data_IF_097113412947
#
_entry.id   IF_097113412947
#
_cell.length_a   1.000
_cell.length_b   1.000
_cell.length_c   1.000
_cell.angle_alpha   90.00
_cell.angle_beta   90.00
_cell.angle_gamma   90.00
#
_symmetry.space_group_name_H-M   'P 1'
#
loop_
_entity.id
_entity.type
_entity.pdbx_description
1 polymer ?
#
# COMPACT_ATOMS: atom_id res chain seq x y z
N UNK A 1 11.36 14.88 -2.01
CA UNK A 1 10.91 15.36 -0.09
C UNK A 1 11.23 14.53 0.98
N UNK A 2 11.92 14.68 1.07
CA UNK A 2 12.26 13.68 2.47
C UNK A 2 11.38 13.53 3.38
N UNK A 3 10.67 12.80 4.20
CA UNK A 3 9.63 12.45 4.84
C UNK A 3 10.18 13.42 6.37
N UNK A 4 10.17 14.86 6.52
CA UNK A 4 10.30 15.26 7.76
C UNK A 4 10.00 14.66 8.88
N UNK A 5 9.20 13.69 9.39
CA UNK A 5 9.14 12.84 10.39
C UNK A 5 8.48 11.40 9.94
N UNK A 6 9.79 10.27 10.16
CA UNK A 6 9.43 9.13 10.00
C UNK A 6 8.93 8.23 10.87
N UNK A 7 8.35 8.95 12.02
CA UNK A 7 7.59 8.08 12.44
C UNK A 7 6.08 8.22 12.83
N UNK A 8 5.85 9.67 11.67
CA UNK A 8 4.51 10.29 11.37
C UNK A 8 4.35 9.04 10.24
N UNK A 9 5.16 8.96 9.91
CA UNK A 9 4.77 8.43 8.20
C UNK A 9 4.59 6.76 8.41
N UNK A 10 5.17 6.41 9.45
CA UNK A 10 5.23 4.81 10.01
C UNK A 10 3.69 4.44 10.68
N UNK A 11 3.22 5.76 11.37
CA UNK A 11 1.80 5.65 12.35
C UNK A 11 0.97 6.18 11.48
N UNK A 12 0.75 6.12 10.61
CA UNK A 12 -0.10 6.66 8.96
C UNK A 12 0.08 5.60 8.62
N UNK A 13 0.70 4.12 8.14
CA UNK A 13 0.65 2.97 7.33
C UNK A 13 -0.01 1.67 9.03
N UNK A 14 0.85 2.18 9.98
CA UNK A 14 0.31 0.99 11.39
C UNK A 14 -1.32 0.87 11.74
N UNK A 15 -1.52 2.27 11.86
CA UNK A 15 -2.83 2.69 12.31
C UNK A 15 -3.80 1.87 11.71
N UNK A 16 -4.31 2.24 10.25
CA UNK A 16 -5.17 1.75 9.22
C UNK A 16 -4.83 0.06 9.01
N UNK A 17 -3.39 -0.57 9.04
CA UNK A 17 -2.99 -1.76 8.55
C UNK A 17 -3.78 -2.62 9.68
N UNK A 18 -3.07 -2.28 11.10
CA UNK A 18 -4.40 -2.94 12.58
C UNK A 18 -5.61 -2.93 12.18
N UNK A 19 -5.98 -1.49 12.11
CA UNK A 19 -7.93 -1.39 11.76
C UNK A 19 -8.44 -2.02 10.80
N UNK A 20 -7.44 -2.71 9.97
CA UNK A 20 -8.09 -3.32 8.15
C UNK A 20 -7.28 -5.04 9.04
N UNK A 21 -6.68 -5.32 9.84
CA UNK A 21 -6.22 -6.62 10.12
C UNK A 21 -7.61 -7.18 11.08
N UNK A 22 -7.70 -6.10 12.48
CA UNK A 22 -8.46 -5.95 13.38
C UNK A 22 -10.03 -6.47 12.73
N UNK A 23 -10.62 -5.54 11.65
CA UNK A 23 -11.84 -5.94 10.97
C UNK A 23 -11.95 -7.04 10.31
N UNK A 24 -10.77 -7.45 9.57
CA UNK A 24 -10.96 -8.57 8.84
C UNK A 24 -10.83 -9.85 9.29
N UNK A 25 -10.18 -9.74 10.63
CA UNK A 25 -10.30 -10.97 11.56
C UNK A 25 -11.80 -10.94 12.24
N UNK A 26 -12.44 -9.63 12.57
CA UNK A 26 -14.11 -9.78 13.34
C UNK A 26 -14.58 -10.79 11.98
N UNK A 27 -14.72 -10.66 10.82
CA UNK A 27 -15.05 -10.68 9.53
C UNK A 27 -15.01 -12.13 9.43
N UNK A 28 -13.71 -12.76 9.51
CA UNK A 28 -13.64 -14.29 9.38
C UNK A 28 -14.41 -14.79 10.82
N UNK A 29 -14.03 -14.17 12.20
CA UNK A 29 -15.01 -14.65 13.54
C UNK A 29 -16.48 -14.84 12.84
N UNK A 30 -16.63 -13.81 12.18
CA UNK A 30 -18.76 -14.23 11.99
C UNK A 30 -18.99 -14.58 11.13
N UNK A 31 -17.65 -15.16 10.24
CA UNK A 31 -18.06 -15.47 8.81
C UNK A 31 -19.50 -16.69 8.75
N UNK A 32 -19.57 -17.56 9.74
CA UNK A 32 -20.36 -18.41 10.05
C UNK A 32 -22.20 -17.56 9.77
N UNK A 33 -22.62 -17.27 10.52
CA UNK A 33 -23.32 -16.20 10.54
C UNK A 33 -24.12 -15.17 9.33
N UNK A 34 -22.70 -14.74 8.67
CA UNK A 34 -22.72 -14.34 7.72
C UNK A 34 -23.09 -14.88 6.40
N UNK A 35 -22.77 -15.79 6.17
CA UNK A 35 -22.62 -16.96 5.34
C UNK A 35 -24.40 -17.17 5.23
N UNK A 36 -24.88 -17.57 6.44
CA UNK A 36 -26.11 -17.90 6.07
C UNK A 36 -27.13 -17.12 5.72
N UNK A 37 -26.68 -16.04 6.53
CA UNK A 37 -27.91 -14.68 6.07
C UNK A 37 -27.45 -14.12 4.93
N UNK A 38 -26.89 -14.77 4.18
CA UNK A 38 -26.43 -14.35 2.69
C UNK A 38 -26.71 -15.31 1.61
N UNK A 39 -26.68 -16.75 2.10
CA UNK A 39 -27.52 -17.42 1.79
C UNK A 39 -29.10 -17.22 1.53
N UNK A 40 -29.37 -16.89 2.93
CA UNK A 40 -30.83 -17.08 2.59
C UNK A 40 -31.25 -16.15 2.17
N UNK A 41 -30.86 -14.90 1.93
CA UNK A 41 -31.37 -13.54 1.50
C UNK A 41 -31.14 -13.89 0.01
N UNK A 42 -29.86 -14.48 -0.66
CA UNK A 42 -29.78 -14.98 -2.17
C UNK A 42 -31.32 -15.88 -2.82
N UNK A 43 -31.25 -16.86 -2.08
CA UNK A 43 -32.22 -18.21 -2.48
C UNK A 43 -31.70 -18.89 -3.71
N UNK A 44 -32.16 -20.14 -3.36
CA UNK A 44 -32.07 -20.69 -5.03
C UNK A 44 -31.91 -22.07 -5.07
N UNK A 45 -31.28 -23.29 -5.84
CA UNK A 45 -31.03 -24.47 -6.17
C UNK A 45 -30.19 -24.84 -5.36
N UNK A 46 -30.74 -26.13 -4.33
CA UNK A 46 -29.94 -26.43 -3.15
C UNK A 46 -28.61 -26.80 -3.63
N UNK A 47 -28.19 -27.60 -5.22
CA UNK A 47 -26.91 -27.88 -5.43
C UNK A 47 -26.17 -26.31 -5.77
N UNK A 48 -26.57 -25.20 -5.83
CA UNK A 48 -26.21 -23.89 -6.07
C UNK A 48 -25.74 -23.43 -4.49
N UNK A 49 -26.59 -23.82 -4.02
CA UNK A 49 -26.16 -23.08 -2.38
C UNK A 49 -25.35 -23.60 -1.70
N UNK A 50 -25.33 -25.17 -1.93
CA UNK A 50 -24.25 -25.88 -1.28
C UNK A 50 -22.82 -25.52 -1.90
N UNK A 51 -22.49 -25.35 -3.04
CA UNK A 51 -21.67 -24.95 -3.65
C UNK A 51 -20.85 -23.03 -3.74
N UNK A 52 -22.03 -22.75 -3.25
CA UNK A 52 -22.17 -20.98 -2.59
C UNK A 52 -21.49 -20.99 -1.48
N UNK A 53 -21.98 -21.87 -0.36
CA UNK A 53 -21.24 -22.06 1.08
C UNK A 53 -19.87 -22.08 0.68
N UNK A 54 -19.53 -23.42 -0.05
CA UNK A 54 -18.15 -23.47 0.18
C UNK A 54 -17.32 -22.72 -0.24
N UNK A 55 -18.07 -22.07 -1.27
CA UNK A 55 -17.24 -20.57 -1.88
C UNK A 55 -16.69 -19.61 -0.62
N UNK A 56 -17.63 -19.66 -0.17
CA UNK A 56 -17.63 -18.57 0.98
C UNK A 56 -17.38 -18.61 2.13
N UNK A 57 -17.02 -19.98 2.87
CA UNK A 57 -16.01 -20.34 3.82
C UNK A 57 -14.82 -20.19 3.41
N UNK A 58 -14.23 -20.49 2.42
CA UNK A 58 -12.88 -20.29 2.17
C UNK A 58 -12.78 -18.83 1.43
N UNK A 59 -13.60 -17.87 0.90
CA UNK A 59 -13.33 -16.63 0.34
C UNK A 59 -13.23 -15.81 1.69
N UNK A 60 -13.83 -15.86 3.04
CA UNK A 60 -13.96 -15.06 3.90
C UNK A 60 -12.79 -14.92 4.42
N UNK A 61 -11.84 -16.57 4.35
CA UNK A 61 -10.68 -16.29 4.98
C UNK A 61 -9.71 -15.27 4.47
N UNK A 62 -10.22 -14.59 3.43
CA UNK A 62 -9.08 -13.68 2.51
C UNK A 62 -9.53 -12.47 3.38
N UNK A 63 -10.32 -11.76 4.48
CA UNK A 63 -10.75 -10.63 4.08
C UNK A 63 -9.78 -9.88 4.56
N UNK A 64 -8.99 -10.59 5.89
CA UNK A 64 -8.06 -9.97 6.55
C UNK A 64 -6.96 -9.25 5.59
N UNK A 65 -6.39 -10.74 4.89
CA UNK A 65 -5.90 -9.85 3.68
C UNK A 65 -5.95 -8.91 2.55
N UNK A 66 -7.31 -9.04 2.32
CA UNK A 66 -7.52 -7.87 0.90
C UNK A 66 -8.04 -6.60 1.95
N UNK A 67 -8.60 -5.91 3.27
CA UNK A 67 -8.88 -5.13 3.92
C UNK A 67 -6.89 -4.76 3.74
N UNK A 68 -6.48 -5.28 4.73
CA UNK A 68 -4.96 -4.88 4.46
C UNK A 68 -3.88 -4.31 3.59
N UNK A 69 -4.40 -5.08 1.90
CA UNK A 69 -4.29 -4.69 0.70
C UNK A 69 -4.55 -3.54 0.12
N UNK A 70 -5.77 -3.12 0.99
CA UNK A 70 -6.12 -1.80 0.21
C UNK A 70 -5.61 -0.67 1.40
N UNK A 71 -5.33 -0.85 1.66
CA UNK A 71 -4.65 0.14 2.71
C UNK A 71 -3.34 0.02 2.78
N UNK A 72 -2.28 -0.90 2.69
CA UNK A 72 -1.38 -0.73 1.40
C UNK A 72 -1.22 0.14 -0.08
N UNK A 73 -2.10 -0.31 -0.42
CA UNK A 73 -1.82 0.77 -2.04
C UNK A 73 -2.60 1.46 -1.63
N UNK A 74 -3.43 2.01 -0.63
CA UNK A 74 -3.78 3.31 -0.73
C UNK A 74 -2.11 4.50 -0.49
N UNK A 75 -1.73 4.02 0.70
CA UNK A 75 -0.80 4.66 2.27
C UNK A 75 0.58 4.07 0.63
N UNK A 76 0.74 3.39 -0.34
CA UNK A 76 1.61 3.32 -1.13
C UNK A 76 1.36 4.86 -2.59
N UNK A 77 0.13 4.70 -2.79
CA UNK A 77 -0.03 5.90 -3.54
C UNK A 77 0.25 7.57 -2.65
N UNK A 78 -0.29 7.38 -1.53
CA UNK A 78 0.23 8.72 -0.92
C UNK A 78 1.07 8.85 -0.58
N UNK A 79 2.75 8.15 -0.60
CA UNK A 79 3.85 8.46 -0.58
C UNK A 79 4.51 8.54 -1.50
N UNK A 80 3.59 8.69 -3.18
CA UNK A 80 4.22 9.07 -3.82
C UNK A 80 5.01 8.03 -4.76
N UNK A 81 4.43 6.97 -3.64
CA UNK A 81 5.16 5.37 -4.83
C UNK A 81 4.20 4.71 -5.85
N UNK A 82 4.20 5.12 -6.88
CA UNK A 82 3.32 4.78 -8.43
C UNK A 82 3.04 3.28 -8.73
N UNK A 83 4.69 2.98 -8.97
CA UNK A 83 4.60 2.08 -9.10
C UNK A 83 4.54 0.64 -8.30
N UNK A 84 4.47 0.97 -6.75
CA UNK A 84 4.27 -0.08 -6.30
C UNK A 84 2.92 -1.30 -6.41
N UNK A 85 1.73 -0.15 -6.42
CA UNK A 85 0.27 -0.22 -6.72
C UNK A 85 0.17 -1.54 -7.69
N UNK A 86 1.18 -0.94 -8.97
CA UNK A 86 1.28 -1.47 -10.36
C UNK A 86 1.72 -3.33 -10.20
N UNK A 87 2.81 -3.30 -9.37
CA UNK A 87 3.56 -4.23 -9.19
C UNK A 87 2.62 -4.73 -8.42
N UNK A 88 2.08 -4.63 -7.26
CA UNK A 88 0.84 -5.21 -6.61
C UNK A 88 -0.40 -6.29 -7.41
N UNK A 89 -1.06 -5.36 -7.75
CA UNK A 89 -1.89 -5.30 -9.02
C UNK A 89 -1.91 -6.55 -10.15
N UNK A 90 -0.44 -6.43 -10.47
CA UNK A 90 -0.43 -7.40 -11.67
C UNK A 90 0.68 -9.08 -11.28
N UNK A 91 1.30 -8.81 -9.95
CA UNK A 91 1.42 -10.25 -9.29
C UNK A 91 0.33 -10.69 -8.68
N UNK A 92 -0.57 -10.15 -8.15
CA UNK A 92 -1.74 -10.87 -7.18
C UNK A 92 -2.51 -11.35 -8.26
N UNK A 93 -3.46 -10.36 -9.88
CA UNK A 93 -3.62 -11.34 -10.43
C UNK A 93 -3.16 -12.18 -11.55
N UNK A 94 -1.80 -12.21 -11.57
CA UNK A 94 -1.13 -12.93 -12.84
C UNK A 94 -1.08 -14.44 -11.25
N UNK A 95 -0.68 -14.40 -10.30
CA UNK A 95 -0.49 -15.52 -9.21
C UNK A 95 -2.07 -16.18 -9.41
N UNK A 96 -3.59 -15.13 -8.90
CA UNK A 96 -4.49 -16.19 -9.02
C UNK A 96 -5.02 -16.70 -10.03
N UNK A 97 -4.41 -15.73 -11.31
CA UNK A 97 -4.78 -16.76 -12.65
C UNK A 97 -3.86 -18.08 -12.61
N UNK A 98 -3.23 -17.85 -12.29
CA UNK A 98 -1.70 -19.42 -11.97
C UNK A 98 -2.78 -20.60 -11.52
N UNK A 99 -3.11 -19.85 -10.25
CA UNK A 99 -3.86 -20.77 -9.23
C UNK A 99 -5.02 -21.26 -9.77
N UNK A 100 -5.96 -20.71 -10.53
CA UNK A 100 -6.99 -20.55 -10.34
C UNK A 100 -7.13 -22.00 -11.48
N UNK A 101 -5.52 -21.76 -12.95
CA UNK A 101 -5.79 -23.02 -13.66
C UNK A 101 -5.06 -23.86 -13.08
N UNK A 102 -4.65 -24.36 -12.23
CA UNK A 102 -3.92 -25.15 -11.19
C UNK A 102 -4.64 -26.22 -10.23
N UNK A 103 -5.37 -24.89 -9.41
CA UNK A 103 -6.09 -25.87 -8.54
C UNK A 103 -7.66 -26.49 -9.08
N UNK A 104 -8.18 -25.54 -10.11
CA UNK A 104 -9.38 -25.91 -10.75
C UNK A 104 -9.44 -26.80 -11.81
N UNK A 105 -8.60 -26.51 -12.73
CA UNK A 105 -8.27 -27.31 -14.11
C UNK A 105 -7.21 -28.62 -13.74
N UNK A 106 -6.37 -28.67 -13.45
CA UNK A 106 -5.27 -29.69 -12.19
C UNK A 106 -5.52 -30.19 -11.28
N UNK A 107 -6.19 -29.91 -10.46
CA UNK A 107 -6.49 -30.99 -9.18
C UNK A 107 -8.30 -30.98 -8.90
N UNK A 108 -8.78 -30.08 -10.08
CA UNK A 108 -10.40 -30.62 -10.04
C UNK A 108 -11.33 -30.09 -8.97
N UNK A 109 -10.76 -29.01 -8.30
CA UNK A 109 -11.34 -28.56 -6.60
C UNK A 109 -12.78 -27.62 -7.39
N UNK A 110 -12.94 -27.49 -8.53
CA UNK A 110 -14.22 -26.45 -8.87
C UNK A 110 -14.02 -25.48 -8.02
N UNK A 111 -15.24 -24.95 -7.57
CA UNK A 111 -15.84 -23.70 -6.72
C UNK A 111 -14.78 -23.68 -5.62
N UNK A 112 -14.65 -24.36 -4.85
CA UNK A 112 -13.04 -24.44 -3.72
C UNK A 112 -11.96 -24.27 -4.33
N UNK A 113 -11.46 -24.46 -5.69
CA UNK A 113 -9.94 -24.11 -6.44
C UNK A 113 -9.80 -22.79 -6.17
N UNK A 114 -11.31 -22.21 -6.92
CA UNK A 114 -10.87 -20.74 -7.17
C UNK A 114 -11.32 -19.63 -6.32
N UNK A 115 -11.94 -20.13 -5.02
CA UNK A 115 -11.89 -19.67 -3.99
C UNK A 115 -10.61 -19.25 -2.87
N UNK A 116 -9.93 -20.84 -3.05
CA UNK A 116 -8.21 -21.01 -2.51
C UNK A 116 -7.59 -20.16 -3.30
N UNK A 117 -7.28 -20.04 -4.61
CA UNK A 117 -6.75 -19.27 -5.31
C UNK A 117 -6.67 -17.59 -4.96
N UNK A 118 -7.74 -17.06 -4.66
CA UNK A 118 -8.00 -16.10 -4.48
C UNK A 118 -7.48 -15.54 -3.05
N UNK A 119 -7.57 -16.24 -2.13
CA UNK A 119 -7.21 -16.33 -0.80
C UNK A 119 -5.87 -16.47 -0.85
N UNK A 120 -4.81 -17.23 -1.32
CA UNK A 120 -3.49 -17.43 -1.57
C UNK A 120 -2.71 -16.32 -2.26
N UNK A 121 -3.72 -15.60 -3.73
CA UNK A 121 -2.67 -14.57 -4.50
C UNK A 121 -3.09 -13.43 -3.20
N UNK A 122 -4.31 -13.07 -2.54
CA UNK A 122 -3.94 -11.66 -1.83
C UNK A 122 -3.16 -11.88 -0.54
N UNK A 123 -3.12 -12.89 -0.02
CA UNK A 123 -1.70 -13.34 1.13
C UNK A 123 -0.63 -12.50 0.87
N UNK A 124 -0.37 -13.72 -0.71
CA UNK A 124 1.23 -13.36 -1.62
C UNK A 124 1.49 -11.85 -1.74
N UNK A 125 0.20 -10.93 -2.20
CA UNK A 125 0.54 -9.77 -2.39
C UNK A 125 0.16 -9.16 -1.25
N UNK A 126 -0.01 -8.91 -0.57
CA UNK A 126 0.34 -8.72 1.08
C UNK A 126 1.59 -8.68 1.21
N UNK A 127 1.90 -9.71 1.80
CA UNK A 127 3.36 -10.03 2.02
C UNK A 127 4.28 -9.14 1.23
N UNK A 128 4.12 -9.27 -0.36
CA UNK A 128 5.12 -8.41 -1.42
C UNK A 128 5.07 -7.42 -0.69
N UNK A 129 3.32 -6.23 -0.67
CA UNK A 129 3.09 -5.43 0.03
C UNK A 129 4.26 -4.57 0.91
N UNK A 130 4.12 -5.88 2.15
CA UNK A 130 4.44 -5.29 3.76
C UNK A 130 6.20 -5.20 3.14
N UNK A 131 6.36 -6.75 2.32
CA UNK A 131 8.37 -6.14 2.22
C UNK A 131 8.91 -4.87 1.38
N UNK A 132 7.68 -4.26 0.11
CA UNK A 132 7.68 -3.35 -0.39
C UNK A 132 8.07 -1.74 0.86
N UNK A 133 7.03 -1.91 1.73
CA UNK A 133 6.89 -0.51 2.74
C UNK A 133 8.45 -0.77 3.31
N UNK A 134 8.79 -1.75 3.83
CA UNK A 134 10.41 -1.93 4.51
C UNK A 134 11.39 -1.41 3.77
N UNK A 135 11.37 -1.42 2.47
CA UNK A 135 12.06 -0.65 1.66
C UNK A 135 11.88 0.53 1.69
N UNK A 136 10.48 1.22 1.90
CA UNK A 136 10.17 2.76 1.62
C UNK A 136 10.53 3.71 3.46
N UNK A 137 10.61 2.69 4.23
CA UNK A 137 10.50 3.05 5.66
C UNK A 137 11.60 2.99 6.04
N UNK A 138 12.64 3.77 6.48
CA UNK A 138 14.14 3.90 6.81
C UNK A 138 14.37 3.77 8.18
N UNK A 139 15.16 2.64 8.26
CA UNK A 139 15.53 1.44 9.30
C UNK A 139 15.67 2.39 10.66
N UNK A 140 14.91 2.01 11.80
CA UNK A 140 14.69 2.83 12.86
C UNK A 140 16.35 3.08 13.61
N UNK A 141 17.47 2.59 12.93
CA UNK A 141 18.65 1.99 13.31
C UNK A 141 19.54 3.67 12.65
N UNK A 142 19.23 3.91 11.61
CA UNK A 142 19.91 5.21 10.78
C UNK A 142 19.07 6.44 11.26
N UNK A 143 17.66 6.88 12.02
CA UNK A 143 17.09 8.14 12.49
C UNK A 143 17.83 8.15 13.66
N UNK A 144 18.36 7.33 14.72
CA UNK A 144 18.66 7.37 15.82
C UNK A 144 20.12 7.92 16.04
N UNK A 145 21.10 7.95 14.86
CA UNK A 145 21.79 8.59 14.45
C UNK A 145 22.27 9.74 14.34
N UNK A 146 20.81 10.25 13.40
CA UNK A 146 20.82 11.51 13.14
C UNK A 146 20.37 12.52 14.53
N UNK A 147 19.61 11.77 15.16
CA UNK A 147 18.81 12.61 16.35
C UNK A 147 19.78 12.78 17.34
N UNK A 148 21.20 11.84 17.63
CA UNK A 148 22.47 12.15 18.09
C UNK A 148 23.27 12.92 17.67
N UNK A 149 22.82 13.41 16.56
CA UNK A 149 24.21 14.46 15.61
C UNK A 149 23.52 15.76 16.18
N UNK A 150 22.39 16.48 16.83
CA UNK A 150 21.93 17.76 17.05
C UNK A 150 21.92 18.81 15.98
N UNK A 151 21.92 18.19 14.54
CA UNK A 151 21.97 18.85 13.41
C UNK A 151 20.55 19.56 12.85
N UNK A 152 19.31 18.67 13.76
CA UNK A 152 18.05 18.48 13.56
C UNK A 152 17.23 20.51 13.29
N UNK A 153 18.19 21.28 14.18
CA UNK A 153 17.91 22.22 14.62
C UNK A 153 17.78 23.54 13.49
N UNK A 154 18.99 23.62 12.37
CA UNK A 154 19.12 24.56 11.76
C UNK A 154 18.87 24.18 10.31
N UNK A 155 18.09 25.30 9.86
CA UNK A 155 17.46 25.16 8.66
C UNK A 155 16.35 24.15 7.81
N UNK A 156 14.96 24.75 8.54
CA UNK A 156 14.13 24.53 8.22
C UNK A 156 14.18 26.12 6.84
N UNK A 157 13.69 25.41 5.69
CA UNK A 157 13.17 26.57 4.83
C UNK A 157 11.88 27.33 4.99
N UNK A 158 11.66 28.58 5.11
CA UNK A 158 10.26 28.96 5.32
C UNK A 158 9.16 28.42 4.19
N UNK A 159 8.24 28.08 5.25
CA UNK A 159 6.82 27.31 4.78
C UNK A 159 6.17 28.88 4.05
N UNK A 160 5.78 28.96 2.24
CA UNK A 160 5.35 29.79 2.25
C UNK A 160 5.67 29.61 0.31
N UNK A 161 6.29 28.84 -0.07
CA UNK A 161 6.06 28.83 -1.79
C UNK A 161 5.68 27.17 -2.13
N UNK A 162 4.44 27.09 -1.97
CA UNK A 162 3.85 25.74 -2.79
C UNK A 162 2.15 26.44 -3.72
N UNK A 163 2.31 27.97 -3.01
CA UNK A 163 0.81 28.72 -3.75
C UNK A 163 1.43 29.90 -4.77
N UNK A 164 2.29 29.26 -5.53
CA UNK A 164 2.64 30.15 -6.86
C UNK A 164 2.64 29.38 -8.12
N UNK A 165 2.27 28.06 -8.52
CA UNK A 165 2.19 27.41 -9.47
C UNK A 165 1.23 27.52 -10.35
N UNK A 166 0.13 28.28 -9.91
CA UNK A 166 -1.44 28.40 -10.32
C UNK A 166 -1.22 30.13 -10.66
N UNK A 167 -0.09 30.82 -10.63
CA UNK A 167 -0.15 32.31 -10.86
C UNK A 167 0.67 32.38 -11.77
N UNK A 168 1.36 31.22 -12.48
CA UNK A 168 2.04 31.59 -13.43
C UNK A 168 1.89 31.36 -15.09
N UNK A 169 0.48 31.61 -15.42
CA UNK A 169 -0.24 31.38 -16.22
C UNK A 169 -0.75 32.79 -16.64
N UNK A 170 -0.86 33.77 -15.99
CA UNK A 170 -1.40 35.06 -16.23
C UNK A 170 -0.40 36.24 -16.30
N UNK A 171 0.97 36.37 -16.53
CA UNK A 171 1.74 37.37 -16.18
C UNK A 171 3.13 37.32 -17.57
N UNK A 172 2.80 38.09 -18.34
CA UNK A 172 3.54 38.63 -19.42
C UNK A 172 4.68 38.96 -19.21
N UNK A 173 6.12 38.90 -18.78
CA UNK A 173 7.07 39.57 -18.87
C UNK A 173 8.10 38.86 -18.29
N UNK A 174 9.30 38.29 -19.34
CA UNK A 174 10.60 37.78 -18.91
C UNK A 174 11.25 38.76 -18.59
N UNK A 175 11.07 40.06 -18.14
CA UNK A 175 12.21 41.22 -17.69
C UNK A 175 12.35 41.08 -15.65
N UNK A 176 11.36 40.76 -14.98
CA UNK A 176 11.49 40.69 -13.85
C UNK A 176 12.18 39.79 -13.43
N UNK A 177 12.95 39.03 -13.79
CA UNK A 177 13.59 37.56 -13.30
C UNK A 177 15.57 38.18 -13.62
N UNK A 178 15.62 39.21 -14.43
CA UNK A 178 16.91 39.11 -14.89
C UNK A 178 18.24 40.12 -13.78
N UNK A 179 17.03 41.18 -13.09
CA UNK A 179 17.68 41.85 -12.22
C UNK A 179 18.14 41.01 -10.58
N UNK A 180 17.30 40.34 -10.26
CA UNK A 180 18.12 39.36 -9.06
C UNK A 180 19.17 38.75 -9.32
N UNK A 181 20.27 39.19 -9.31
CA UNK A 181 21.49 38.12 -8.90
C UNK A 181 21.79 37.38 -7.83
N UNK A 182 20.96 35.65 -8.22
CA UNK A 182 21.32 34.72 -7.13
C UNK A 182 22.25 34.22 -7.97
N UNK A 183 23.49 34.25 -7.79
CA UNK A 183 24.42 33.30 -7.87
C UNK A 183 24.37 32.31 -6.77
N UNK A 184 24.11 31.23 -7.16
CA UNK A 184 24.69 29.94 -5.93
C UNK A 184 24.76 28.98 -6.25
N UNK A 185 25.66 28.31 -7.12
CA UNK A 185 26.68 26.85 -7.20
C UNK A 185 26.53 26.37 -5.88
N UNK A 186 27.29 24.82 -5.81
CA UNK A 186 28.10 24.32 -4.52
C UNK A 186 26.47 23.82 -3.85
N UNK A 187 26.01 22.82 -3.64
CA UNK A 187 25.03 22.01 -3.01
C UNK A 187 25.08 20.69 -3.65
N UNK A 188 25.77 19.84 -4.79
CA UNK A 188 24.70 18.65 -5.40
C UNK A 188 26.15 17.53 -5.18
N UNK A 189 26.92 17.66 -4.60
CA UNK A 189 28.24 16.93 -4.80
C UNK A 189 28.15 16.40 -3.36
N UNK A 190 28.12 16.72 -2.52
CA UNK A 190 28.12 16.36 -1.01
C UNK A 190 27.33 14.97 -0.58
N UNK A 191 26.17 14.44 -1.15
CA UNK A 191 25.34 13.22 -0.84
C UNK A 191 25.74 12.01 -1.55
N UNK A 192 26.92 11.80 -1.79
CA UNK A 192 27.05 10.79 -2.45
C UNK A 192 27.98 9.99 -2.08
N UNK A 193 28.46 10.15 -0.77
CA UNK A 193 29.01 9.27 -0.16
C UNK A 193 29.08 8.83 0.78
N UNK A 194 27.86 8.30 1.43
CA UNK A 194 27.60 7.63 3.09
C UNK A 194 26.38 6.93 3.23
N UNK A 195 26.36 5.78 2.30
CA UNK A 195 26.13 4.60 2.29
C UNK A 195 25.93 3.92 1.33
N UNK A 196 27.37 3.43 1.67
CA UNK A 196 27.98 1.89 1.12
C UNK A 196 28.65 1.24 2.64
N UNK A 197 28.48 -0.71 2.56
CA UNK A 197 29.16 -1.24 3.00
C UNK A 197 30.25 -0.81 3.79
#
# INVERSE_FOLDING_TARGET
MAPKNPQALARALIQPLLLALGAGVMIVLFRTPLIELALHIVGGNDAVLVQARRFLEIRWLSAPASLANLVLLGWLLGVQYARAPVILLVVGNILNIALDLWLVMGLHMNVQGAALATVIAEYVTLLIGLMMVRKVLPSPRCVAGYAKTGLARQRAPPFGAQSRYHAALIAPSALFWRNHGVRRAAGQRYYRGKCSP
#
